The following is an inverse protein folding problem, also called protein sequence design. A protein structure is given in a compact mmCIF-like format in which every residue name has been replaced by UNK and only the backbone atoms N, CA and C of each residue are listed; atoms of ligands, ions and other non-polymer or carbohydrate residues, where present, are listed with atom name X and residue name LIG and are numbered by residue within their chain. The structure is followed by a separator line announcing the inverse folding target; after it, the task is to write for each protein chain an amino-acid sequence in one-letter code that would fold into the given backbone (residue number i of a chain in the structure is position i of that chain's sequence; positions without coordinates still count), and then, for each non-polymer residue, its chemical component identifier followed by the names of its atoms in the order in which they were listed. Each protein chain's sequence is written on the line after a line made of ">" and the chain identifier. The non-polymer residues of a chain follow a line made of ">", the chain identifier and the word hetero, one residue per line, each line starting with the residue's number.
data_IF_955566557451
#
_entry.id   IF_955566557451
#
_cell.length_a   1.000
_cell.length_b   1.000
_cell.length_c   1.000
_cell.angle_alpha   90.00
_cell.angle_beta   90.00
_cell.angle_gamma   90.00
#
_symmetry.space_group_name_H-M   'P 1'
#
loop_
_entity.id
_entity.type
_entity.pdbx_description
1 polymer ?
#
# COMPACT_ATOMS: atom_id res chain seq x y z
N UNK A 1 19.07 7.53 12.49
CA UNK A 1 18.93 6.01 12.71
C UNK A 1 20.04 5.20 11.79
N UNK A 2 20.80 5.04 12.24
CA UNK A 2 21.73 3.94 11.03
C UNK A 2 21.09 2.77 10.61
N UNK A 3 21.22 2.26 9.39
CA UNK A 3 20.90 0.98 9.22
C UNK A 3 20.88 -0.20 9.74
N UNK A 4 22.08 -0.44 10.80
CA UNK A 4 22.39 -1.68 12.06
C UNK A 4 20.94 -1.27 13.26
N UNK A 5 20.82 -0.12 13.00
CA UNK A 5 19.87 -0.41 14.31
C UNK A 5 18.31 -0.39 13.64
N UNK A 6 18.36 0.24 12.58
CA UNK A 6 16.88 -0.04 11.89
C UNK A 6 16.37 -1.67 11.55
N UNK A 7 17.69 -2.60 11.23
CA UNK A 7 17.56 -3.87 11.29
C UNK A 7 17.27 -4.48 12.81
N UNK A 8 18.24 -4.19 13.97
CA UNK A 8 17.73 -4.36 14.78
C UNK A 8 16.42 -4.10 15.53
N UNK A 9 15.77 -2.75 15.31
CA UNK A 9 14.66 -2.54 15.90
C UNK A 9 13.46 -3.49 15.16
N UNK A 10 13.76 -3.22 13.63
CA UNK A 10 12.52 -4.03 13.06
C UNK A 10 12.63 -5.91 13.71
N UNK A 11 13.81 -6.46 13.61
CA UNK A 11 13.91 -7.85 14.06
C UNK A 11 13.43 -8.21 15.91
N UNK A 12 14.40 -7.57 17.04
CA UNK A 12 13.92 -7.30 18.06
C UNK A 12 12.84 -6.61 18.67
N UNK A 13 12.31 -5.47 18.27
CA UNK A 13 11.21 -4.78 18.51
C UNK A 13 10.04 -4.79 17.93
N UNK A 14 10.04 -5.22 16.64
CA UNK A 14 8.91 -5.47 15.60
C UNK A 14 8.89 -4.56 15.03
N UNK A 15 9.47 -3.50 14.61
CA UNK A 15 9.26 -1.90 14.64
C UNK A 15 8.80 -1.95 13.41
N UNK A 16 8.15 -1.47 12.76
CA UNK A 16 7.04 -0.97 11.26
C UNK A 16 6.59 0.58 11.01
N UNK A 17 7.10 0.98 10.08
CA UNK A 17 6.32 2.09 9.61
C UNK A 17 4.58 2.08 10.18
N UNK A 18 4.21 3.19 10.30
CA UNK A 18 2.97 3.47 10.48
C UNK A 18 2.37 3.56 9.12
N UNK A 19 1.16 3.22 8.70
CA UNK A 19 0.70 3.33 8.06
C UNK A 19 -0.46 4.28 7.68
N UNK A 20 -0.71 5.26 6.17
CA UNK A 20 -1.07 6.24 6.02
C UNK A 20 -2.34 6.12 6.45
N UNK A 21 -3.42 7.23 6.17
CA UNK A 21 -4.70 6.97 7.41
C UNK A 21 -5.60 7.13 5.69
N UNK A 22 -5.16 7.15 4.59
CA UNK A 22 -5.99 7.25 3.49
C UNK A 22 -5.52 5.44 2.45
N UNK A 23 -4.64 5.09 3.30
CA UNK A 23 -4.49 3.57 2.66
C UNK A 23 -5.29 2.52 2.57
N UNK A 24 -6.27 2.12 1.15
CA UNK A 24 -6.87 0.96 1.59
C UNK A 24 -6.94 0.14 2.99
N UNK A 25 -8.44 0.23 3.26
CA UNK A 25 -8.10 -1.21 4.57
C UNK A 25 -8.08 -2.68 4.22
N UNK A 26 -8.26 -3.00 3.03
CA UNK A 26 -7.63 -4.46 2.78
C UNK A 26 -6.15 -4.42 2.19
N UNK A 27 -5.37 -3.22 2.12
CA UNK A 27 -3.60 -3.10 2.15
C UNK A 27 -3.68 -2.90 3.14
N UNK A 28 -3.56 -2.63 4.51
CA UNK A 28 -3.47 -2.38 5.67
C UNK A 28 -3.50 -4.08 6.43
N UNK A 29 -4.53 -4.42 6.15
CA UNK A 29 -4.71 -5.76 6.19
C UNK A 29 -3.63 -6.95 6.09
N UNK A 30 -3.16 -6.93 4.56
CA UNK A 30 -2.25 -7.08 4.09
C UNK A 30 -0.91 -7.09 4.61
N UNK A 31 -0.87 -5.78 4.53
CA UNK A 31 0.88 -5.34 5.17
C UNK A 31 1.02 -5.98 7.18
N UNK A 32 -0.35 -6.04 7.42
CA UNK A 32 -0.62 -6.33 9.02
C UNK A 32 0.34 -8.19 8.79
N UNK A 33 -0.47 -8.49 7.79
CA UNK A 33 -0.02 -10.12 7.33
C UNK A 33 1.38 -10.21 7.06
N UNK A 34 1.49 -9.48 6.50
CA UNK A 34 3.37 -9.43 5.95
C UNK A 34 4.22 -9.38 7.23
N UNK A 35 3.75 -8.73 8.29
CA UNK A 35 4.53 -8.32 9.43
C UNK A 35 4.81 -9.00 10.39
N UNK A 36 4.05 -10.03 10.05
CA UNK A 36 3.43 -11.11 11.48
C UNK A 36 4.98 -11.47 11.74
N UNK A 37 5.48 -11.18 13.28
CA UNK A 37 6.94 -11.95 14.00
C UNK A 37 6.71 -13.33 13.49
N UNK A 38 5.81 -14.16 13.51
CA UNK A 38 5.93 -15.11 12.67
C UNK A 38 6.29 -15.65 11.58
N UNK A 39 7.57 -16.22 10.84
CA UNK A 39 7.68 -16.47 9.61
C UNK A 39 6.63 -17.18 9.24
N UNK A 40 5.65 -18.60 10.01
CA UNK A 40 4.91 -19.23 9.23
C UNK A 40 3.70 -18.29 8.97
N UNK A 41 3.29 -17.48 9.54
CA UNK A 41 2.28 -17.21 9.99
C UNK A 41 1.75 -15.79 8.53
N UNK A 42 3.44 -15.60 7.76
CA UNK A 42 2.94 -14.59 6.53
C UNK A 42 2.95 -15.26 5.10
N UNK A 43 1.81 -14.39 4.72
CA UNK A 43 1.63 -15.20 3.73
C UNK A 43 2.81 -15.34 2.15
N UNK A 44 2.43 -16.76 1.62
CA UNK A 44 3.47 -16.81 0.48
C UNK A 44 3.52 -16.02 -0.51
N UNK A 45 4.37 -15.46 -1.49
CA UNK A 45 4.46 -14.66 -2.12
C UNK A 45 3.34 -14.66 -3.10
N UNK A 46 2.92 -16.19 -3.32
CA UNK A 46 1.74 -16.22 -4.68
C UNK A 46 0.46 -15.68 -3.73
N UNK A 47 0.38 -15.93 -2.67
CA UNK A 47 -1.06 -15.47 -1.98
C UNK A 47 -0.76 -13.90 -1.93
N UNK A 48 -0.06 -13.25 -1.86
CA UNK A 48 0.10 -11.71 -1.85
C UNK A 48 0.10 -11.31 -3.30
N UNK A 49 0.48 -12.34 -4.35
CA UNK A 49 -0.14 -11.46 -5.30
C UNK A 49 -1.33 -11.63 -5.54
N UNK A 50 -2.09 -12.59 -5.52
CA UNK A 50 -3.95 -13.18 -5.70
C UNK A 50 -4.21 -11.79 -5.06
N UNK A 51 -4.01 -11.69 -3.60
CA UNK A 51 -4.45 -10.87 -2.68
C UNK A 51 -4.70 -9.11 -3.63
N UNK A 52 -3.56 -8.58 -3.88
CA UNK A 52 -2.90 -7.85 -4.49
C UNK A 52 -3.89 -7.62 -5.84
N UNK A 53 -4.30 -8.76 -6.62
CA UNK A 53 -5.10 -8.50 -7.89
C UNK A 53 -6.22 -8.07 -7.67
N UNK A 54 -6.94 -8.76 -6.67
CA UNK A 54 -8.15 -8.97 -6.19
C UNK A 54 -8.43 -7.32 -5.49
N UNK A 55 -7.56 -6.94 -4.52
CA UNK A 55 -7.62 -5.32 -4.20
C UNK A 55 -8.20 -4.54 -5.17
N UNK A 56 -7.05 -4.59 -6.23
CA UNK A 56 -6.84 -4.01 -7.41
C UNK A 56 -8.19 -3.75 -8.61
N UNK A 57 -8.73 -5.28 -8.74
CA UNK A 57 -9.86 -5.32 -9.45
C UNK A 57 -11.15 -4.59 -8.32
N UNK A 58 -10.95 -5.00 -6.91
CA UNK A 58 -12.25 -4.23 -6.41
C UNK A 58 -12.48 -2.81 -6.36
N UNK A 59 -11.01 -1.63 -6.89
CA UNK A 59 -11.12 -0.81 -6.40
C UNK A 59 -11.57 -0.35 -7.36
N UNK A 60 -11.16 -0.59 -8.83
CA UNK A 60 -11.55 -0.66 -10.22
C UNK A 60 -13.15 -0.56 -10.61
N UNK A 61 -13.19 -1.65 -9.94
CA UNK A 61 -14.78 -1.73 -9.76
C UNK A 61 -15.62 -0.29 -8.91
N UNK A 62 -15.42 -0.67 -7.71
CA UNK A 62 -15.90 1.04 -7.21
C UNK A 62 -16.22 1.85 -7.57
N UNK A 63 -14.88 2.41 -8.19
CA UNK A 63 -14.36 3.37 -8.95
C UNK A 63 -15.62 4.22 -10.10
N UNK A 64 -16.03 2.71 -11.05
CA UNK A 64 -16.62 2.48 -11.88
C UNK A 64 -18.17 2.42 -11.67
N UNK A 65 -18.20 1.79 -10.68
CA UNK A 65 -19.79 2.07 -9.89
C UNK A 65 -20.15 3.79 -9.39
N UNK A 66 -19.01 4.30 -8.75
CA UNK A 66 -19.32 5.98 -8.84
C UNK A 66 -19.15 6.55 -9.76
N UNK A 67 -18.82 6.36 -10.89
CA UNK A 67 -18.69 7.49 -12.23
C UNK A 67 -20.13 6.82 -12.52
N UNK A 68 -20.93 5.45 -12.67
CA UNK A 68 -22.48 5.36 -13.39
C UNK A 68 -23.27 6.27 -12.20
N UNK A 69 -23.33 6.48 -11.23
CA UNK A 69 -24.17 7.01 -9.95
C UNK A 69 -24.06 8.85 -10.19
N UNK A 70 -22.88 9.02 -10.77
CA UNK A 70 -22.34 10.76 -11.23
C UNK A 70 -22.52 10.51 -12.28
N UNK A 71 -23.01 9.75 -13.48
CA UNK A 71 -23.40 10.16 -14.69
C UNK A 71 -24.82 11.00 -14.23
N UNK A 72 -25.22 11.62 -13.42
CA UNK A 72 -26.25 12.95 -13.23
C UNK A 72 -25.28 14.02 -13.34
N UNK A 73 -24.25 14.48 -13.05
CA UNK A 73 -23.89 15.59 -12.88
C UNK A 73 -22.51 15.48 -13.91
N UNK A 74 -22.77 15.88 -15.56
CA UNK A 74 -21.14 16.16 -16.06
C UNK A 74 -20.49 17.10 -15.31
N UNK A 75 -19.15 16.65 -15.61
CA UNK A 75 -18.25 17.57 -16.23
C UNK A 75 -17.17 17.46 -15.11
N UNK A 76 -15.47 16.86 -15.78
CA UNK A 76 -14.28 17.42 -15.58
C UNK A 76 -13.73 17.36 -14.23
N UNK A 77 -13.00 15.90 -14.13
CA UNK A 77 -11.67 15.71 -13.45
C UNK A 77 -11.14 14.99 -14.30
N UNK A 78 -10.20 14.97 -15.18
CA UNK A 78 -8.88 14.76 -15.73
C UNK A 78 -8.48 13.73 -14.82
N UNK A 79 -7.95 13.45 -15.41
CA UNK A 79 -6.83 11.93 -16.14
C UNK A 79 -5.57 13.11 -16.14
N UNK A 80 -4.68 13.51 -15.01
CA UNK A 80 -3.47 13.96 -14.64
C UNK A 80 -3.26 13.82 -13.31
N UNK A 81 -2.07 13.53 -12.65
CA UNK A 81 -1.15 13.16 -12.69
C UNK A 81 -0.50 11.91 -11.82
N UNK A 82 -0.29 10.79 -12.13
CA UNK A 82 0.40 9.56 -11.58
C UNK A 82 1.72 9.80 -12.64
N UNK A 83 2.78 10.46 -12.23
CA UNK A 83 3.98 10.04 -12.12
C UNK A 83 5.17 10.98 -11.28
N UNK A 84 5.86 10.33 -11.00
CA UNK A 84 7.57 10.53 -10.67
C UNK A 84 7.81 11.63 -9.40
N UNK A 85 7.19 11.57 -7.96
CA UNK A 85 8.47 12.06 -6.72
C UNK A 85 8.54 11.14 -5.82
N UNK A 86 9.53 10.22 -6.01
CA UNK A 86 10.34 9.59 -5.61
C UNK A 86 11.41 10.34 -6.07
N UNK A 87 11.46 11.62 -5.49
CA UNK A 87 13.04 12.43 -5.99
C UNK A 87 13.88 11.48 -4.95
N UNK A 88 15.15 11.09 -5.69
CA UNK A 88 16.36 10.91 -5.15
C UNK A 88 16.42 11.98 -4.31
N UNK A 89 17.01 12.05 -3.21
CA UNK A 89 18.06 13.12 -2.47
C UNK A 89 18.91 12.38 -2.00
N UNK A 90 20.21 12.12 -2.73
CA UNK A 90 21.36 12.24 -2.38
C UNK A 90 21.84 12.89 -1.16
N UNK A 91 21.72 12.16 0.17
CA UNK A 91 22.73 13.01 0.82
C UNK A 91 24.02 11.98 1.56
N UNK A 92 25.03 12.48 0.50
CA UNK A 92 26.03 12.29 1.28
C UNK A 92 25.88 12.92 2.93
N UNK A 93 26.53 11.68 3.89
CA UNK A 93 27.34 11.72 4.99
C UNK A 93 27.36 10.44 5.30
#
# INVERSE_FOLDING_TARGET
>A
MTPLQAALGVVQKGLRPSIPRYTHPKVVELLERCWQHDPYLRPEFSEIIEILQGIAKMILEEERANKKRNLGESCQLMEQEWPLKMQESENTA
#
